data_IF_234050267980
#
_entry.id   IF_234050267980
#
_cell.length_a   1.000
_cell.length_b   1.000
_cell.length_c   1.000
_cell.angle_alpha   90.00
_cell.angle_beta   90.00
_cell.angle_gamma   90.00
#
_symmetry.space_group_name_H-M   'P 1'
#
loop_
_entity.id
_entity.type
_entity.pdbx_description
1 polymer ?
#
# COMPACT_ATOMS: atom_id res chain seq x y z
N UNK A 1 -64.79 4.79 -11.95
CA UNK A 1 -64.27 3.77 -10.81
C UNK A 1 -63.33 3.06 -11.94
N UNK A 2 -63.52 2.54 -13.19
CA UNK A 2 -62.51 2.48 -14.00
C UNK A 2 -61.03 3.42 -14.19
N UNK A 3 -61.10 4.83 -14.36
CA UNK A 3 -60.08 5.38 -14.53
C UNK A 3 -59.12 5.22 -12.75
N UNK A 4 -60.36 5.87 -12.03
CA UNK A 4 -59.32 5.59 -10.79
C UNK A 4 -58.51 4.59 -10.41
N UNK A 5 -58.76 3.21 -11.19
CA UNK A 5 -58.15 1.81 -11.10
C UNK A 5 -57.07 1.84 -12.11
N UNK A 6 -57.43 2.81 -13.12
CA UNK A 6 -56.16 2.45 -14.13
C UNK A 6 -55.24 3.59 -13.67
N UNK A 7 -55.13 4.79 -12.55
CA UNK A 7 -54.48 5.56 -12.23
C UNK A 7 -54.00 5.05 -10.84
N UNK A 8 -54.41 4.39 -9.68
CA UNK A 8 -53.89 3.45 -9.05
C UNK A 8 -52.90 2.49 -9.73
N UNK A 9 -53.17 1.75 -10.83
CA UNK A 9 -52.20 0.71 -11.25
C UNK A 9 -51.02 1.66 -12.02
N UNK A 10 -51.44 2.83 -12.37
CA UNK A 10 -50.27 3.74 -13.18
C UNK A 10 -48.91 3.99 -11.43
N UNK A 11 -49.86 4.42 -10.32
CA UNK A 11 -48.74 4.76 -8.98
C UNK A 11 -48.03 3.25 -9.04
N UNK A 12 -49.04 2.35 -8.89
CA UNK A 12 -48.37 1.50 -7.97
C UNK A 12 -47.67 0.88 -9.15
N UNK A 13 -47.32 1.14 -10.64
CA UNK A 13 -46.09 0.61 -11.31
C UNK A 13 -45.20 1.69 -11.43
N UNK A 14 -45.34 2.79 -10.95
CA UNK A 14 -44.49 4.11 -10.79
C UNK A 14 -43.71 3.70 -9.64
N UNK A 15 -44.38 3.42 -8.09
CA UNK A 15 -44.05 2.81 -7.32
C UNK A 15 -43.02 1.74 -7.36
N UNK A 16 -43.09 0.71 -8.05
CA UNK A 16 -42.03 -0.63 -8.22
C UNK A 16 -40.88 -0.70 -9.13
N UNK A 17 -41.21 0.49 -9.92
CA UNK A 17 -39.83 1.03 -11.24
C UNK A 17 -39.14 1.92 -10.38
N UNK A 18 -39.59 2.83 -9.02
CA UNK A 18 -39.10 3.18 -8.31
C UNK A 18 -37.92 2.63 -7.26
N UNK A 19 -38.80 1.50 -6.91
CA UNK A 19 -38.30 0.67 -5.81
C UNK A 19 -36.73 -0.39 -6.50
N UNK A 20 -37.51 -0.95 -8.05
CA UNK A 20 -36.19 -1.84 -8.60
C UNK A 20 -35.43 -1.02 -8.71
N UNK A 21 -35.11 0.39 -8.98
CA UNK A 21 -34.01 1.15 -9.74
C UNK A 21 -33.20 1.29 -8.13
N UNK A 22 -34.16 1.86 -6.68
CA UNK A 22 -33.12 1.68 -5.43
C UNK A 22 -32.26 0.42 -5.37
N UNK A 23 -33.08 -0.55 -5.06
CA UNK A 23 -32.31 -1.84 -5.34
C UNK A 23 -31.10 -1.71 -6.22
N UNK A 24 -31.11 -1.53 -8.06
CA UNK A 24 -30.21 -1.66 -8.65
C UNK A 24 -28.62 -0.54 -8.02
N UNK A 25 -29.19 0.75 -7.56
CA UNK A 25 -28.37 1.47 -7.08
C UNK A 25 -27.50 0.64 -5.44
N UNK A 26 -28.48 0.36 -4.82
CA UNK A 26 -27.81 -0.45 -3.53
C UNK A 26 -27.17 -1.58 -3.99
N UNK A 27 -27.65 -2.52 -5.21
CA UNK A 27 -26.50 -3.59 -5.42
C UNK A 27 -25.09 -3.14 -6.44
N UNK A 28 -25.10 -1.81 -6.75
CA UNK A 28 -24.29 -1.14 -7.73
C UNK A 28 -23.04 -0.49 -6.48
N UNK A 29 -23.85 -0.04 -5.62
CA UNK A 29 -22.48 0.41 -4.47
C UNK A 29 -22.13 -0.75 -3.71
N UNK A 30 -22.58 -1.88 -3.27
CA UNK A 30 -22.21 -3.35 -2.61
C UNK A 30 -20.76 -3.73 -3.71
N UNK A 31 -21.23 -4.11 -5.03
CA UNK A 31 -20.51 -4.36 -5.99
C UNK A 31 -19.08 -3.21 -6.21
N UNK A 32 -19.09 -1.85 -5.86
CA UNK A 32 -18.13 -0.99 -5.77
C UNK A 32 -17.28 -2.00 -4.29
N UNK A 33 -17.82 -1.67 -3.21
CA UNK A 33 -17.43 -1.50 -1.94
C UNK A 33 -16.42 -2.71 -1.93
N UNK A 34 -17.26 -4.16 -3.09
CA UNK A 34 -16.91 -5.45 -3.19
C UNK A 34 -15.19 -5.30 -3.51
N UNK A 35 -15.29 -3.92 -4.91
CA UNK A 35 -14.33 -3.99 -5.20
C UNK A 35 -12.86 -3.44 -5.18
N UNK A 36 -13.38 -2.36 -4.15
CA UNK A 36 -12.47 -1.65 -3.53
C UNK A 36 -11.61 -2.60 -2.58
N UNK A 37 -12.23 -3.59 -1.45
CA UNK A 37 -11.82 -4.24 -1.14
C UNK A 37 -10.86 -5.41 -1.40
N UNK A 38 -11.31 -5.93 -2.19
CA UNK A 38 -10.43 -7.07 -3.61
C UNK A 38 -9.32 -6.45 -3.39
N UNK A 39 -9.25 -5.19 -4.36
CA UNK A 39 -7.97 -4.49 -4.51
C UNK A 39 -6.66 -3.80 -3.53
N UNK A 40 -7.24 -3.54 -2.32
CA UNK A 40 -6.68 -3.45 -1.11
C UNK A 40 -6.19 -4.59 -0.70
N UNK A 41 -6.67 -5.98 -1.16
CA UNK A 41 -6.08 -7.52 -0.65
C UNK A 41 -4.68 -7.78 -1.54
N UNK A 42 -5.08 -7.00 -3.09
CA UNK A 42 -4.29 -7.34 -4.15
C UNK A 42 -2.96 -6.63 -3.86
N UNK A 43 -3.20 -5.68 -3.47
CA UNK A 43 -1.94 -4.64 -3.14
C UNK A 43 -1.43 -5.51 -1.91
N UNK A 44 -1.68 -5.55 -0.78
CA UNK A 44 -1.09 -6.53 0.65
C UNK A 44 -0.68 -7.71 -0.17
N UNK A 45 -0.97 -8.66 -1.20
CA UNK A 45 -0.04 -9.57 -1.49
C UNK A 45 0.67 -9.13 -2.63
N UNK A 46 0.72 -8.27 -3.20
CA UNK A 46 1.78 -7.52 -4.30
C UNK A 46 3.21 -7.07 -2.93
N UNK A 47 3.17 -6.62 -2.17
CA UNK A 47 4.02 -5.78 -1.27
C UNK A 47 4.52 -7.14 -0.24
N UNK A 48 4.03 -8.52 0.41
CA UNK A 48 4.10 -9.47 0.82
C UNK A 48 5.79 -10.10 0.47
N UNK A 49 5.68 -10.97 -0.86
CA UNK A 49 6.67 -10.91 -1.27
C UNK A 49 8.03 -10.55 -1.49
N UNK A 50 7.83 -8.93 -1.55
CA UNK A 50 8.66 -8.33 -1.46
C UNK A 50 9.61 -8.22 -0.69
N UNK A 51 9.16 -7.61 0.09
CA UNK A 51 9.47 -7.85 2.23
C UNK A 51 9.74 -9.58 2.16
N UNK A 52 9.25 -10.43 2.06
CA UNK A 52 9.89 -11.85 2.15
C UNK A 52 11.19 -12.26 1.90
N UNK A 53 11.72 -11.59 0.68
CA UNK A 53 13.06 -11.55 -0.50
C UNK A 53 13.53 -11.05 0.54
N UNK A 54 13.23 -9.61 0.70
CA UNK A 54 14.72 -8.20 1.22
C UNK A 54 15.00 -8.67 2.85
N UNK A 55 14.21 -9.64 3.46
CA UNK A 55 14.43 -10.06 5.15
C UNK A 55 15.70 -10.80 5.18
N UNK A 56 15.81 -11.86 4.52
CA UNK A 56 17.07 -13.00 4.32
C UNK A 56 18.27 -12.36 4.08
N UNK A 57 18.28 -11.85 2.83
CA UNK A 57 19.19 -10.44 2.50
C UNK A 57 20.37 -9.44 3.61
N UNK A 58 19.14 -9.14 4.55
CA UNK A 58 19.81 -8.54 4.89
C UNK A 58 20.03 -8.86 6.34
N UNK A 59 19.56 -9.84 6.57
CA UNK A 59 19.88 -10.95 8.06
C UNK A 59 21.48 -11.52 7.67
N UNK A 60 21.61 -11.73 6.57
CA UNK A 60 22.83 -11.97 6.00
C UNK A 60 23.90 -11.51 5.70
N UNK A 61 23.41 -10.17 5.53
CA UNK A 61 24.86 -9.17 5.47
C UNK A 61 24.91 -8.47 7.15
N UNK A 62 23.97 -8.77 7.70
CA UNK A 62 24.60 -8.39 9.47
C UNK A 62 25.03 -9.39 9.98
N UNK A 63 24.71 -10.67 9.86
CA UNK A 63 26.07 -11.95 10.18
C UNK A 63 26.98 -12.34 9.90
N UNK A 64 27.01 -11.31 8.30
CA UNK A 64 28.69 -11.35 8.15
C UNK A 64 29.29 -10.02 8.39
N UNK A 65 28.68 -9.07 8.95
CA UNK A 65 29.16 -7.90 9.43
C UNK A 65 29.56 -8.15 11.65
N UNK A 66 28.46 -9.35 11.61
CA UNK A 66 29.11 -9.33 12.95
C UNK A 66 29.97 -9.83 13.31
N UNK A 67 30.23 -11.23 12.75
CA UNK A 67 31.38 -12.28 11.92
C UNK A 67 32.64 -11.19 11.50
N UNK A 68 33.25 -10.34 10.94
CA UNK A 68 33.88 -9.71 10.54
C UNK A 68 34.63 -8.50 12.06
N UNK A 69 33.34 -8.10 12.85
CA UNK A 69 33.57 -7.33 13.74
C UNK A 69 34.06 -8.20 15.16
N UNK A 70 33.66 -9.43 15.20
CA UNK A 70 34.19 -10.55 16.19
C UNK A 70 35.95 -10.89 15.87
N UNK A 71 36.08 -11.21 14.30
CA UNK A 71 37.24 -11.14 14.63
C UNK A 71 38.52 -10.31 14.35
N UNK A 72 38.09 -9.10 14.19
CA UNK A 72 39.00 -8.05 14.42
C UNK A 72 39.11 -7.59 15.73
N UNK A 73 37.61 -8.12 16.56
CA UNK A 73 38.07 -8.01 18.25
C UNK A 73 39.19 -9.08 18.81
N UNK A 74 39.05 -10.68 18.36
CA UNK A 74 40.14 -11.10 18.17
C UNK A 74 41.52 -11.01 18.08
N UNK A 75 41.54 -10.37 16.76
CA UNK A 75 43.06 -10.00 16.01
C UNK A 75 43.71 -8.89 16.96
N UNK A 76 42.36 -7.93 17.94
CA UNK A 76 42.77 -6.61 18.69
C UNK A 76 43.41 -7.48 19.80
N UNK A 77 42.56 -8.64 20.23
CA UNK A 77 42.87 -9.22 21.57
C UNK A 77 44.27 -10.37 21.42
N UNK A 78 44.56 -10.50 20.55
CA UNK A 78 45.81 -11.61 20.59
C UNK A 78 47.15 -10.30 20.04
N UNK A 79 46.77 -9.19 19.24
CA UNK A 79 48.04 -8.14 19.33
C UNK A 79 48.23 -7.91 20.97
N UNK A 80 47.28 -7.43 21.55
CA UNK A 80 47.19 -7.01 22.85
C UNK A 80 48.23 -7.77 23.84
N UNK A 81 48.13 -9.19 23.43
CA UNK A 81 48.52 -10.51 24.22
C UNK A 81 49.97 -10.63 24.23
N UNK A 82 49.90 -10.16 22.74
CA UNK A 82 52.14 -10.63 22.22
C UNK A 82 52.20 -9.29 22.92
N UNK A 83 52.00 -8.30 23.09
CA UNK A 83 52.33 -6.70 23.30
C UNK A 83 52.95 -7.10 25.15
N UNK A 84 51.86 -7.53 25.33
CA UNK A 84 51.72 -7.91 27.00
C UNK A 84 52.98 -9.49 27.33
N UNK A 85 52.92 -10.02 26.30
CA UNK A 85 54.01 -10.90 26.75
C UNK A 85 55.65 -10.16 26.38
N UNK A 86 55.19 -9.34 25.04
CA UNK A 86 56.91 -8.51 24.66
C UNK A 86 57.38 -7.86 25.93
N UNK A 87 56.09 -6.98 26.58
CA UNK A 87 56.72 -6.31 27.57
C UNK A 87 57.40 -7.22 28.97
N UNK A 88 56.26 -7.94 29.37
CA UNK A 88 56.57 -9.13 30.58
C UNK A 88 58.09 -9.59 30.04
N UNK A 89 58.03 -10.38 29.06
CA UNK A 89 60.10 -10.60 28.38
C UNK A 89 60.80 -9.34 28.94
N UNK A 90 60.57 -7.93 28.95
CA UNK A 90 61.17 -6.99 28.54
C UNK A 90 61.52 -6.40 29.94
N UNK A 91 60.79 -6.86 30.96
CA UNK A 91 60.43 -6.76 32.41
C UNK A 91 60.98 -7.62 32.75
N UNK A 92 61.34 -8.77 32.65
CA UNK A 92 62.06 -9.71 33.13
C UNK A 92 63.47 -9.90 32.61
N UNK A 93 63.76 -9.16 32.09
CA UNK A 93 65.24 -8.77 31.35
C UNK A 93 66.05 -7.68 32.31
N UNK A 94 64.94 -6.61 32.81
CA UNK A 94 65.55 -5.64 33.47
C UNK A 94 65.63 -6.02 34.77
N UNK A 95 64.71 -6.89 35.55
CA UNK A 95 64.48 -7.15 36.67
C UNK A 95 65.47 -8.45 37.19
N UNK A 96 66.00 -9.12 36.29
CA UNK A 96 67.39 -10.02 36.62
C UNK A 96 68.46 -9.29 37.09
N UNK A 97 68.99 -9.48 38.31
CA UNK A 97 69.87 -8.82 39.53
C UNK A 97 71.46 -8.66 38.40
N UNK A 98 71.82 -7.76 38.34
CA UNK A 98 73.36 -7.98 37.74
C UNK A 98 74.27 -9.01 38.31
N UNK A 99 75.09 -9.71 37.28
CA UNK A 99 75.58 -10.75 37.42
C UNK A 99 76.60 -10.26 38.53
N UNK A 100 77.08 -10.89 39.77
CA UNK A 100 77.96 -11.01 40.34
C UNK A 100 79.16 -11.02 39.84
N UNK A 101 80.21 -9.77 40.00
CA UNK A 101 81.77 -10.06 39.25
C UNK A 101 82.53 -10.87 39.55
N UNK A 102 82.50 -12.33 38.95
CA UNK A 102 83.83 -13.06 37.98
C UNK A 102 83.17 -14.04 36.64
N UNK A 103 83.96 -14.34 36.51
CA UNK A 103 84.55 -14.70 35.00
C UNK A 103 83.06 -15.15 33.89
N UNK A 104 83.08 -14.34 32.40
CA UNK A 104 82.14 -14.26 31.85
C UNK A 104 80.88 -15.50 32.25
N UNK A 105 79.92 -16.22 32.19
CA UNK A 105 79.10 -16.68 32.22
C UNK A 105 78.99 -16.74 30.55
N UNK A 106 78.60 -17.78 29.69
CA UNK A 106 78.09 -17.54 28.31
C UNK A 106 76.50 -16.97 28.81
N UNK A 107 76.44 -16.28 27.32
CA UNK A 107 75.19 -15.68 27.19
C UNK A 107 74.00 -16.75 26.72
N UNK A 108 73.35 -17.19 27.51
CA UNK A 108 72.72 -18.24 27.58
C UNK A 108 71.16 -17.95 27.29
N UNK A 109 71.12 -16.87 28.10
CA UNK A 109 69.92 -15.82 28.21
C UNK A 109 69.49 -15.46 27.36
N UNK A 110 70.68 -14.58 26.37
CA UNK A 110 70.27 -14.22 25.20
C UNK A 110 70.16 -14.85 23.54
N UNK A 111 70.79 -16.60 23.83
CA UNK A 111 70.66 -17.19 23.13
C UNK A 111 69.72 -17.86 23.77
N UNK A 112 68.71 -18.18 24.41
CA UNK A 112 67.56 -18.45 24.90
C UNK A 112 66.33 -17.58 24.01
N UNK A 113 66.62 -16.21 24.05
CA UNK A 113 65.77 -15.05 24.00
C UNK A 113 65.43 -14.78 22.22
N UNK A 114 66.47 -14.62 21.69
CA UNK A 114 66.76 -14.65 20.46
C UNK A 114 65.85 -15.43 19.33
N UNK A 115 65.72 -16.65 19.88
CA UNK A 115 64.70 -17.49 19.09
C UNK A 115 63.31 -16.96 18.87
N UNK A 116 62.67 -16.76 20.54
CA UNK A 116 61.51 -16.11 20.63
C UNK A 116 61.60 -14.92 20.39
N UNK A 117 62.38 -13.77 19.98
CA UNK A 117 62.12 -12.66 19.27
C UNK A 117 61.51 -12.64 18.13
N UNK A 118 63.12 -13.59 17.54
CA UNK A 118 63.06 -14.04 16.05
C UNK A 118 61.40 -14.26 15.65
N UNK A 119 61.11 -15.24 16.31
CA UNK A 119 59.50 -15.74 16.35
C UNK A 119 58.21 -14.95 16.35
N UNK A 120 58.82 -14.15 17.09
CA UNK A 120 57.31 -12.62 17.71
C UNK A 120 57.40 -11.49 16.69
N UNK A 121 58.40 -10.97 16.19
CA UNK A 121 58.42 -9.56 15.18
C UNK A 121 57.80 -10.09 14.03
N UNK A 122 58.15 -10.76 12.88
CA UNK A 122 57.16 -11.11 12.28
C UNK A 122 55.92 -11.18 12.24
N UNK A 123 55.25 -12.03 13.13
CA UNK A 123 53.69 -12.29 13.63
C UNK A 123 53.61 -10.89 14.27
N UNK A 124 54.07 -10.06 14.70
CA UNK A 124 53.47 -8.65 14.89
C UNK A 124 53.48 -7.87 13.66
N UNK A 125 54.39 -7.91 12.79
CA UNK A 125 54.25 -7.15 11.40
C UNK A 125 53.14 -7.84 10.76
N UNK A 126 52.82 -9.14 10.49
CA UNK A 126 51.76 -9.69 9.95
C UNK A 126 50.52 -8.85 10.21
N UNK A 127 50.69 -8.89 11.81
CA UNK A 127 49.23 -8.85 12.57
C UNK A 127 48.82 -7.43 12.27
N UNK A 128 49.95 -6.14 12.21
CA UNK A 128 50.03 -5.03 11.92
C UNK A 128 50.00 -4.67 10.28
N UNK A 129 49.80 -5.29 9.73
CA UNK A 129 49.44 -5.39 7.50
C UNK A 129 48.23 -5.89 7.98
N UNK A 130 47.88 -6.57 8.60
CA UNK A 130 46.32 -7.69 8.16
C UNK A 130 45.08 -6.46 8.80
N UNK A 131 45.33 -5.78 10.05
CA UNK A 131 45.09 -4.65 10.81
C UNK A 131 44.18 -3.46 9.29
N UNK A 132 44.68 -2.98 8.92
CA UNK A 132 44.44 -2.02 7.97
C UNK A 132 43.38 -2.83 6.82
N UNK A 133 43.50 -3.92 6.64
CA UNK A 133 43.29 -4.53 5.49
C UNK A 133 41.62 -4.61 5.93
N UNK A 134 41.34 -5.33 7.01
CA UNK A 134 40.70 -5.64 7.38
C UNK A 134 39.47 -4.06 7.94
N UNK A 135 40.18 -3.56 8.13
CA UNK A 135 39.25 -2.10 8.42
C UNK A 135 38.67 -1.92 6.74
N UNK A 136 39.85 -1.86 6.31
CA UNK A 136 39.06 -1.63 4.74
C UNK A 136 38.30 -2.29 4.27
N UNK A 137 38.34 -3.56 4.39
CA UNK A 137 36.61 -4.11 3.96
C UNK A 137 35.66 -4.06 5.33
N UNK A 138 35.70 -3.86 6.09
CA UNK A 138 34.79 -3.53 6.81
C UNK A 138 34.24 -2.41 5.78
N UNK A 139 34.94 -1.35 6.01
CA UNK A 139 34.14 -0.16 5.46
C UNK A 139 33.83 -0.18 3.85
N UNK A 140 34.59 -1.45 3.63
CA UNK A 140 33.35 -1.53 1.76
C UNK A 140 32.05 -2.18 2.27
N UNK A 141 32.63 -3.33 3.07
CA UNK A 141 31.17 -3.63 3.59
C UNK A 141 30.32 -2.74 3.80
N UNK A 142 30.35 -1.87 4.86
CA UNK A 142 29.12 -0.97 5.21
C UNK A 142 29.25 0.10 4.30
N UNK A 143 29.46 0.49 3.12
CA UNK A 143 29.36 1.03 1.95
C UNK A 143 28.11 0.51 1.23
N UNK A 144 28.30 -1.13 0.95
CA UNK A 144 27.82 -1.83 0.32
C UNK A 144 26.12 -1.75 0.95
N UNK A 145 26.24 -2.46 2.28
CA UNK A 145 25.11 -2.30 2.91
C UNK A 145 24.45 -0.59 2.89
N UNK A 146 25.01 0.54 2.77
CA UNK A 146 24.55 1.63 2.62
C UNK A 146 23.64 1.79 1.19
N UNK A 147 24.40 1.42 0.36
CA UNK A 147 23.81 1.00 -0.94
C UNK A 147 22.94 0.24 -1.78
N UNK A 148 22.79 -0.52 -0.65
CA UNK A 148 21.40 -1.57 -0.65
C UNK A 148 20.34 -1.16 0.05
N UNK A 149 20.91 -0.24 1.00
CA UNK A 149 19.52 0.41 1.82
C UNK A 149 18.97 1.51 0.99
N UNK A 150 20.03 2.17 0.45
CA UNK A 150 19.16 2.97 -0.79
C UNK A 150 18.57 2.65 -1.64
N UNK A 151 18.81 1.85 -2.43
CA UNK A 151 18.31 0.95 -3.48
C UNK A 151 17.08 0.46 -2.68
N UNK A 152 16.46 -0.20 -1.79
CA UNK A 152 15.45 -0.53 -1.08
C UNK A 152 14.20 0.39 -0.97
N UNK A 153 15.00 1.77 -0.28
CA UNK A 153 14.07 2.88 0.09
C UNK A 153 13.88 3.26 -1.44
N UNK A 154 14.39 3.20 -2.19
CA UNK A 154 14.47 4.07 -3.74
C UNK A 154 13.02 2.91 -4.74
N UNK A 155 13.15 1.75 -3.99
CA UNK A 155 12.16 0.63 -4.77
C UNK A 155 11.17 0.72 -4.01
N UNK A 156 10.79 0.96 -2.59
CA UNK A 156 9.86 1.22 -1.93
C UNK A 156 8.72 2.83 -2.35
N UNK A 157 9.77 3.77 -2.47
CA UNK A 157 9.55 5.07 -3.56
C UNK A 157 8.66 5.16 -4.68
N UNK A 158 9.32 4.12 -5.64
CA UNK A 158 8.59 3.58 -6.59
C UNK A 158 7.16 2.84 -6.72
N UNK A 159 7.02 2.22 -5.41
CA UNK A 159 6.03 1.30 -5.23
C UNK A 159 4.81 2.21 -4.70
N UNK A 160 5.32 2.80 -4.08
CA UNK A 160 4.61 3.58 -2.94
C UNK A 160 3.89 4.75 -4.47
N UNK A 161 4.58 4.93 -5.39
CA UNK A 161 3.91 6.48 -6.33
C UNK A 161 3.20 5.29 -7.19
N UNK A 162 3.24 4.22 -7.71
CA UNK A 162 2.59 2.86 -8.89
C UNK A 162 1.39 3.15 -7.65
N UNK A 163 1.12 2.79 -6.29
CA UNK A 163 -0.26 2.61 -5.27
C UNK A 163 -0.78 4.10 -5.68
N UNK A 164 -0.25 5.11 -5.39
CA UNK A 164 -0.83 6.50 -5.45
C UNK A 164 -1.41 6.45 -6.88
N UNK A 165 -0.75 6.52 -8.39
CA UNK A 165 -1.08 6.04 -9.25
C UNK A 165 -2.41 5.33 -9.85
N UNK A 166 -2.17 4.42 -8.98
CA UNK A 166 -3.54 2.93 -8.97
C UNK A 166 -4.28 3.75 -8.13
N UNK A 167 -4.51 3.79 -7.09
CA UNK A 167 -5.73 5.02 -6.25
C UNK A 167 -5.82 6.03 -7.44
N UNK A 168 -5.49 7.19 -8.20
CA UNK A 168 -6.14 7.96 -8.73
C UNK A 168 -6.81 7.63 -9.85
N UNK A 169 -6.40 6.31 -10.24
CA UNK A 169 -7.49 6.01 -11.48
C UNK A 169 -8.15 5.34 -10.84
N UNK A 170 -8.41 4.81 -9.72
CA UNK A 170 -9.81 4.59 -9.22
C UNK A 170 -10.87 5.60 -8.72
N UNK A 171 -9.43 6.41 -7.91
CA UNK A 171 -11.11 7.59 -8.32
C UNK A 171 -11.58 8.57 -8.81
N UNK A 172 -11.30 7.90 -10.45
CA UNK A 172 -11.21 8.68 -11.59
C UNK A 172 -12.48 7.72 -12.09
N UNK A 173 -12.34 6.29 -11.51
CA UNK A 173 -12.69 5.99 -12.36
C UNK A 173 -14.55 5.50 -11.18
N UNK A 174 -14.44 6.23 -10.10
CA UNK A 174 -15.83 6.25 -9.40
C UNK A 174 -16.26 7.59 -9.71
N UNK A 175 -16.05 8.26 -10.19
CA UNK A 175 -16.30 9.69 -10.83
C UNK A 175 -17.14 9.44 -12.27
N UNK A 176 -16.24 8.67 -12.93
CA UNK A 176 -17.10 8.33 -14.10
C UNK A 176 -18.42 7.71 -13.91
N UNK A 177 -18.49 6.54 -12.78
CA UNK A 177 -19.43 5.60 -11.99
C UNK A 177 -20.92 6.54 -11.42
N UNK A 178 -20.14 7.42 -10.96
CA UNK A 178 -21.07 8.97 -10.04
C UNK A 178 -21.84 9.57 -11.53
N UNK A 179 -20.86 10.11 -12.48
CA UNK A 179 -21.28 10.92 -13.25
C UNK A 179 -22.79 10.04 -14.24
N UNK A 180 -22.24 8.47 -14.82
CA UNK A 180 -23.47 7.73 -15.49
C UNK A 180 -24.56 7.33 -14.54
N UNK A 181 -24.46 7.26 -12.88
CA UNK A 181 -25.50 7.69 -12.33
C UNK A 181 -26.49 8.54 -12.19
N UNK A 182 -25.69 9.77 -12.12
CA UNK A 182 -26.07 10.86 -12.68
C UNK A 182 -27.02 11.15 -13.98
N UNK A 183 -26.66 10.72 -14.79
CA UNK A 183 -27.47 10.58 -16.32
C UNK A 183 -28.26 10.02 -15.93
N UNK A 184 -28.27 8.71 -15.92
CA UNK A 184 -29.55 7.86 -15.48
C UNK A 184 -30.51 8.38 -14.70
N UNK A 185 -30.06 9.55 -13.55
CA UNK A 185 -30.82 9.61 -12.44
C UNK A 185 -31.98 10.96 -13.41
N UNK A 186 -31.31 11.45 -14.14
CA UNK A 186 -31.74 12.78 -14.97
C UNK A 186 -32.84 12.00 -16.44
N UNK A 187 -32.17 11.14 -17.04
CA UNK A 187 -33.11 10.43 -17.98
C UNK A 187 -34.70 10.05 -16.68
N UNK A 188 -34.43 9.55 -15.65
CA UNK A 188 -35.47 8.76 -15.20
C UNK A 188 -36.55 10.11 -14.53
N UNK A 189 -35.59 11.01 -14.69
CA UNK A 189 -36.65 12.20 -13.85
C UNK A 189 -37.48 12.63 -15.31
N UNK A 190 -36.79 12.62 -16.28
CA UNK A 190 -37.50 12.81 -17.79
C UNK A 190 -38.66 12.43 -18.40
N UNK A 191 -38.63 10.73 -17.33
CA UNK A 191 -39.90 9.82 -17.72
C UNK A 191 -40.51 10.18 -16.84
N UNK A 192 -40.33 10.77 -16.13
CA UNK A 192 -41.55 10.94 -15.00
C UNK A 192 -41.98 12.14 -15.67
N UNK A 193 -41.57 13.10 -16.10
CA UNK A 193 -42.10 13.98 -16.76
C UNK A 193 -42.88 14.27 -17.52
N UNK A 194 -42.55 13.36 -18.62
CA UNK A 194 -43.19 12.75 -19.80
C UNK A 194 -44.74 12.27 -19.51
N UNK A 195 -44.22 11.23 -18.07
CA UNK A 195 -45.76 10.04 -17.90
C UNK A 195 -46.96 11.28 -17.36
N UNK A 196 -46.06 12.30 -16.56
CA UNK A 196 -47.52 13.26 -16.07
C UNK A 196 -47.98 13.83 -16.93
N UNK A 197 -47.62 14.42 -18.13
CA UNK A 197 -47.60 14.92 -18.75
C UNK A 197 -48.55 14.44 -20.11
N UNK A 198 -48.63 12.95 -20.29
CA UNK A 198 -49.47 12.23 -20.68
C UNK A 198 -50.55 12.11 -19.34
N UNK A 199 -50.74 12.06 -18.60
CA UNK A 199 -51.51 11.95 -17.32
C UNK A 199 -52.18 13.07 -17.42
N UNK A 200 -52.09 14.39 -17.54
CA UNK A 200 -52.66 15.45 -17.61
C UNK A 200 -53.68 15.65 -19.20
N UNK A 201 -53.33 15.31 -20.18
CA UNK A 201 -53.23 15.24 -21.71
C UNK A 201 -54.95 14.42 -21.08
N UNK A 202 -54.50 13.25 -20.59
CA UNK A 202 -55.78 12.13 -20.19
C UNK A 202 -56.89 12.77 -19.31
N UNK A 203 -56.90 13.89 -18.27
CA UNK A 203 -57.53 14.15 -17.58
C UNK A 203 -58.35 15.74 -18.34
N UNK A 204 -57.49 16.52 -19.19
CA UNK A 204 -58.30 17.18 -20.24
C UNK A 204 -58.66 16.37 -21.09
N UNK A 205 -58.61 15.35 -21.82
CA UNK A 205 -59.89 14.83 -22.90
C UNK A 205 -60.69 14.29 -22.46
N UNK A 206 -60.90 13.59 -20.83
CA UNK A 206 -61.76 13.33 -19.90
C UNK A 206 -62.64 14.13 -19.59
N UNK A 207 -62.13 15.78 -19.33
CA UNK A 207 -62.79 17.03 -18.70
C UNK A 207 -64.22 17.15 -20.08
N UNK A 208 -63.64 17.06 -21.72
CA UNK A 208 -63.93 17.69 -22.86
C UNK A 208 -64.70 16.87 -22.65
N UNK A 209 -64.93 15.28 -23.11
CA UNK A 209 -65.66 14.51 -22.84
C UNK A 209 -67.25 14.28 -21.99
N UNK A 210 -66.93 14.78 -21.10
CA UNK A 210 -67.71 14.78 -19.78
C UNK A 210 -68.52 16.09 -20.46
N UNK A 211 -67.93 17.39 -20.70
CA UNK A 211 -69.11 18.57 -20.99
C UNK A 211 -69.74 18.22 -22.05
N UNK A 212 -69.15 17.44 -23.10
CA UNK A 212 -69.92 17.34 -24.65
C UNK A 212 -71.32 16.99 -24.21
N UNK A 213 -71.54 15.32 -23.14
CA UNK A 213 -72.47 14.76 -22.88
C UNK A 213 -73.74 15.40 -21.96
N UNK A 214 -73.34 16.52 -21.29
CA UNK A 214 -73.83 17.45 -20.42
C UNK A 214 -74.76 18.44 -21.75
N UNK A 215 -74.46 18.58 -22.59
CA UNK A 215 -75.04 19.42 -23.90
C UNK A 215 -76.16 18.86 -24.19
N UNK A 216 -75.81 17.79 -24.62
CA UNK A 216 -76.93 17.16 -25.74
C UNK A 216 -78.56 16.71 -24.62
N UNK A 217 -78.92 16.81 -23.50
CA UNK A 217 -79.91 16.07 -22.89
C UNK A 217 -80.50 17.63 -22.45
N UNK A 218 -80.25 18.83 -22.39
CA UNK A 218 -80.75 20.09 -22.23
C UNK A 218 -81.55 20.48 -23.90
N UNK A 219 -81.17 19.61 -25.32
CA UNK A 219 -82.36 20.07 -26.50
C UNK A 219 -83.62 19.01 -26.65
N UNK A 220 -83.82 18.15 -25.78
CA UNK A 220 -84.86 17.34 -25.95
C UNK A 220 -86.33 17.52 -25.06
N UNK A 221 -86.08 18.98 -24.26
CA UNK A 221 -87.22 19.57 -23.67
C UNK A 221 -87.99 20.61 -24.30
N UNK A 222 -87.20 20.51 -25.51
CA UNK A 222 -87.93 22.02 -26.03
C UNK A 222 -89.04 22.00 -27.09
N UNK A 223 -89.15 20.43 -27.67
CA UNK A 223 -89.30 20.34 -29.21
C UNK A 223 -90.67 19.28 -29.07
N UNK A 224 -91.17 19.79 -27.55
CA UNK A 224 -92.95 19.63 -27.45
C UNK A 224 -94.02 20.38 -27.69
N UNK A 225 -93.41 21.60 -27.77
CA UNK A 225 -94.63 22.73 -27.78
C UNK A 225 -95.11 23.39 -28.97
N UNK A 226 -94.44 22.92 -29.67
CA UNK A 226 -94.90 23.70 -31.80
C UNK A 226 -95.88 23.16 -32.24
N UNK A 227 -96.36 21.93 -32.20
CA UNK A 227 -97.48 21.05 -32.45
C UNK A 227 -99.01 21.63 -32.66
N UNK A 228 -99.07 22.64 -31.91
CA UNK A 228 -100.80 23.01 -31.72
C UNK A 228 -100.77 24.72 -32.24
N UNK A 229 -100.56 25.13 -33.24
CA UNK A 229 -100.99 26.17 -34.09
C UNK A 229 -100.79 25.92 -35.74
N UNK A 230 -101.93 26.39 -36.58
CA UNK A 230 -102.79 26.02 -36.87
C UNK A 230 -103.37 26.57 -38.28
N UNK A 231 -104.09 25.62 -38.98
CA UNK A 231 -105.35 25.52 -39.81
C UNK A 231 -105.97 26.84 -39.46
#
# INVERSE_FOLDING_TARGET
>A
MLLLLLLLLLLLLLLLLLLLLLLLLLLLLLLLLLLLLLLLLLLLLLLLPLLLLLLPLLLLLLLLLLLLLLLLLLLLLLLLLLLLLLVLLLLVLLLLPPPPPPPPPPPLLLLLLLPLLLLLLPLLLLLLLLLPLLLLLLLLLLLLLLLLLLLLLLLLLLLLLLLLLLLLLLLLLLLLLLLLLLLLLLLLLLLLLLLLLLLLLLLLLLLHHHHHHHHHHHHHHHHHHHHHHSQ
#
